data_IF_857632890747
#
_entry.id   IF_857632890747
#
_cell.length_a   1.000
_cell.length_b   1.000
_cell.length_c   1.000
_cell.angle_alpha   90.00
_cell.angle_beta   90.00
_cell.angle_gamma   90.00
#
_symmetry.space_group_name_H-M   'P 1'
#
loop_
_entity.id
_entity.type
_entity.pdbx_description
1 polymer ?
#
# COMPACT_ATOMS: atom_id res chain seq x y z
N UNK A 1 16.75 -27.24 -24.45
CA UNK A 1 18.03 -25.90 -24.81
C UNK A 1 16.93 -24.77 -25.52
N UNK A 2 16.44 -24.00 -25.03
CA UNK A 2 15.79 -23.10 -25.68
C UNK A 2 16.57 -22.17 -26.47
N UNK A 3 16.98 -21.97 -27.76
CA UNK A 3 17.81 -21.41 -29.19
C UNK A 3 17.83 -20.29 -29.02
N UNK A 4 18.39 -19.20 -28.70
CA UNK A 4 18.75 -17.54 -29.55
C UNK A 4 18.93 -17.67 -30.12
N UNK A 5 18.62 -16.07 -31.32
CA UNK A 5 18.72 -16.33 -32.50
C UNK A 5 19.84 -14.73 -32.46
N UNK A 6 20.57 -14.89 -33.56
CA UNK A 6 21.78 -13.65 -33.84
C UNK A 6 21.47 -12.51 -34.65
N UNK A 7 22.15 -11.72 -35.23
CA UNK A 7 21.99 -10.16 -34.88
C UNK A 7 21.25 -9.03 -35.65
N UNK A 8 20.52 -7.89 -35.29
CA UNK A 8 20.43 -6.78 -36.36
C UNK A 8 19.70 -6.03 -36.23
N UNK A 9 18.64 -6.17 -35.38
CA UNK A 9 17.85 -5.05 -34.68
C UNK A 9 17.67 -5.30 -32.90
N UNK A 10 17.75 -4.29 -32.14
CA UNK A 10 17.69 -5.07 -30.75
C UNK A 10 16.37 -5.47 -30.78
N UNK A 11 16.57 -6.58 -30.08
CA UNK A 11 15.47 -7.46 -29.74
C UNK A 11 14.48 -6.49 -28.93
N UNK A 12 13.15 -6.37 -29.28
CA UNK A 12 11.65 -5.50 -28.03
C UNK A 12 12.82 -6.02 -26.80
N UNK A 13 12.93 -5.15 -25.74
CA UNK A 13 13.76 -5.67 -24.07
C UNK A 13 11.95 -5.83 -23.87
N UNK A 14 11.76 -7.39 -23.48
CA UNK A 14 10.70 -7.87 -22.81
C UNK A 14 10.39 -7.02 -21.27
N UNK A 15 11.15 -6.31 -21.10
CA UNK A 15 11.35 -5.48 -19.92
C UNK A 15 9.88 -5.38 -19.53
N UNK A 16 9.78 -5.95 -18.41
CA UNK A 16 8.53 -5.89 -17.41
C UNK A 16 8.13 -4.45 -17.00
N UNK A 17 7.37 -3.85 -18.01
CA UNK A 17 6.73 -2.56 -17.32
C UNK A 17 6.70 -1.95 -15.89
N UNK A 18 7.43 -1.31 -15.32
CA UNK A 18 6.78 -0.44 -14.21
C UNK A 18 5.25 -0.47 -13.56
N UNK A 19 4.93 -1.75 -12.77
CA UNK A 19 3.55 -1.63 -12.54
C UNK A 19 3.40 -1.03 -11.16
N UNK A 20 2.90 -0.28 -10.82
CA UNK A 20 1.55 0.86 -9.56
C UNK A 20 1.05 -0.49 -8.55
N UNK A 21 2.06 -0.54 -7.10
CA UNK A 21 1.60 -0.75 -5.91
C UNK A 21 -0.17 -0.35 -5.79
N UNK A 22 -1.11 -1.13 -5.61
CA UNK A 22 -2.24 -0.70 -4.79
C UNK A 22 -2.16 -1.12 -3.83
N UNK A 23 -2.93 -0.22 -2.85
CA UNK A 23 -2.83 -0.48 -1.19
C UNK A 23 -3.98 -0.50 -0.54
N UNK A 24 -4.42 -1.38 0.44
CA UNK A 24 -5.43 -0.90 1.23
C UNK A 24 -5.53 -1.36 2.51
N UNK A 25 -6.14 -0.31 3.27
CA UNK A 25 -6.14 -0.50 5.18
C UNK A 25 -6.76 -0.95 5.42
N UNK A 26 -7.05 -2.11 6.19
CA UNK A 26 -8.10 -2.46 6.78
C UNK A 26 -7.56 -3.23 8.62
N UNK A 27 -8.54 -3.67 8.78
CA UNK A 27 -8.56 -3.97 10.98
C UNK A 27 -8.66 -5.43 10.57
N UNK A 28 -7.77 -5.86 12.03
CA UNK A 28 -8.26 -7.07 12.89
C UNK A 28 -8.08 -6.79 13.75
N UNK A 29 -9.40 -7.38 14.41
CA UNK A 29 -9.09 -7.37 16.20
C UNK A 29 -9.21 -8.39 16.88
N UNK A 30 -7.50 -8.98 17.38
CA UNK A 30 -7.45 -10.11 17.48
C UNK A 30 -8.38 -10.34 19.73
N UNK A 31 -8.29 -8.99 20.33
CA UNK A 31 -8.65 -9.45 21.65
C UNK A 31 -9.30 -7.89 21.79
N UNK A 32 -10.53 -7.90 22.54
CA UNK A 32 -10.47 -6.06 23.14
C UNK A 32 -9.74 -4.93 23.02
N UNK A 33 -8.57 -5.57 23.55
CA UNK A 33 -7.52 -4.27 24.20
C UNK A 33 -6.63 -4.18 22.94
N UNK A 34 -6.67 -4.99 21.93
CA UNK A 34 -5.76 -5.09 21.01
C UNK A 34 -6.27 -4.75 19.29
N UNK A 35 -5.75 -3.54 19.06
CA UNK A 35 -6.25 -3.36 17.67
C UNK A 35 -5.12 -3.66 16.39
N UNK A 36 -5.26 -3.93 14.80
CA UNK A 36 -4.22 -4.07 14.17
C UNK A 36 -4.44 -3.71 13.19
N UNK A 37 -3.63 -2.67 12.33
CA UNK A 37 -3.89 -2.19 11.05
C UNK A 37 -3.00 -2.79 10.26
N UNK A 38 -3.63 -3.48 9.25
CA UNK A 38 -3.47 -3.97 8.21
C UNK A 38 -3.02 -3.43 6.58
N UNK A 39 -1.99 -2.74 6.28
CA UNK A 39 -1.55 -2.62 4.78
C UNK A 39 -1.45 -3.39 4.08
N UNK A 40 -2.33 -3.79 3.15
CA UNK A 40 -1.74 -4.84 2.11
C UNK A 40 -1.30 -4.22 1.02
N UNK A 41 -0.21 -4.78 0.67
CA UNK A 41 0.17 -3.71 -0.79
C UNK A 41 0.23 -4.88 -2.23
N UNK A 42 -0.08 -4.76 -3.06
CA UNK A 42 -0.25 -5.64 -4.30
C UNK A 42 -0.06 -4.94 -5.54
N UNK A 43 0.25 -5.75 -6.89
CA UNK A 43 0.30 -5.36 -7.95
C UNK A 43 1.74 -4.35 -8.25
N UNK A 44 2.61 -4.77 -7.71
CA UNK A 44 3.67 -3.69 -8.17
C UNK A 44 5.17 -4.60 -8.31
N UNK A 45 5.20 -4.18 -9.17
CA UNK A 45 6.94 -4.30 -10.11
C UNK A 45 8.01 -3.28 -10.51
N UNK A 46 9.03 -3.34 -9.87
CA UNK A 46 10.07 -4.46 -9.82
C UNK A 46 9.57 -4.73 -8.37
N UNK A 47 10.63 -5.61 -7.64
CA UNK A 47 10.45 -6.50 -6.59
C UNK A 47 10.84 -5.45 -5.20
N UNK A 48 11.45 -4.41 -5.40
CA UNK A 48 12.05 -3.16 -4.63
C UNK A 48 10.77 -2.49 -4.41
N UNK A 49 10.53 -2.23 -2.86
CA UNK A 49 9.82 -1.59 -2.33
C UNK A 49 10.06 -1.05 -0.41
N UNK A 50 9.33 0.22 -0.10
CA UNK A 50 9.31 0.36 1.15
C UNK A 50 7.57 1.08 1.76
N UNK A 51 7.54 -0.07 2.76
CA UNK A 51 6.29 0.43 3.30
C UNK A 51 6.81 1.08 4.97
N UNK A 52 5.84 1.81 5.04
CA UNK A 52 5.89 2.59 6.57
C UNK A 52 4.55 3.14 6.80
N UNK A 53 4.84 2.80 8.58
CA UNK A 53 3.37 3.68 9.13
C UNK A 53 3.61 4.94 9.49
N UNK A 54 2.61 5.60 9.39
CA UNK A 54 2.37 6.97 10.03
C UNK A 54 1.38 7.62 11.19
N UNK A 55 1.75 7.72 12.15
CA UNK A 55 1.02 8.10 13.76
C UNK A 55 1.27 9.59 13.53
N UNK A 56 0.08 10.03 13.31
CA UNK A 56 0.17 11.91 13.57
C UNK A 56 1.29 12.05 12.67
N UNK A 57 1.35 11.63 11.17
CA UNK A 57 2.16 12.41 10.38
C UNK A 57 3.93 11.87 10.33
N UNK A 58 3.88 11.42 11.51
CA UNK A 58 5.59 10.85 12.13
C UNK A 58 5.51 9.65 11.66
N UNK A 59 6.63 9.21 11.40
CA UNK A 59 7.18 7.58 10.71
C UNK A 59 6.98 6.31 12.02
N UNK A 60 6.26 5.56 12.14
CA UNK A 60 6.33 4.81 13.58
C UNK A 60 7.96 4.07 13.72
N UNK A 61 8.96 4.20 14.06
CA UNK A 61 9.69 3.20 14.53
C UNK A 61 10.13 1.85 14.64
N UNK A 62 10.70 1.01 13.56
CA UNK A 62 10.71 -0.09 13.51
C UNK A 62 10.36 -0.59 15.39
N UNK A 63 9.71 -1.99 15.86
CA UNK A 63 9.79 -2.37 16.91
C UNK A 63 8.67 -3.51 16.90
N UNK A 64 8.19 -4.22 18.08
CA UNK A 64 7.50 -5.19 18.66
C UNK A 64 5.89 -4.92 17.76
N UNK A 65 5.44 -3.68 17.84
CA UNK A 65 4.18 -3.28 17.34
C UNK A 65 3.94 -3.43 16.20
N UNK A 66 5.24 -2.92 14.97
CA UNK A 66 5.32 -3.15 13.40
C UNK A 66 6.06 -4.46 13.27
N UNK A 67 5.16 -5.17 12.36
CA UNK A 67 5.69 -6.17 11.47
C UNK A 67 5.34 -5.92 10.12
N UNK A 68 6.32 -6.35 9.09
CA UNK A 68 6.39 -5.90 7.94
C UNK A 68 6.26 -7.56 7.21
N UNK A 69 5.59 -8.23 6.66
CA UNK A 69 5.86 -9.54 5.88
C UNK A 69 6.91 -9.60 5.05
N UNK A 70 7.47 -10.67 4.58
CA UNK A 70 8.22 -10.89 3.51
C UNK A 70 7.58 -10.74 1.88
N UNK A 71 8.16 -10.37 1.12
CA UNK A 71 7.92 -9.96 -0.25
C UNK A 71 7.55 -11.43 -1.02
N UNK A 72 6.12 -11.35 -1.41
CA UNK A 72 5.44 -12.41 -2.10
C UNK A 72 5.15 -12.33 -3.58
N UNK A 73 5.45 -13.56 -4.28
CA UNK A 73 4.97 -13.53 -5.70
C UNK A 73 3.34 -13.53 -5.55
N UNK A 74 2.88 -13.23 -6.82
CA UNK A 74 1.49 -13.23 -7.53
C UNK A 74 1.89 -13.86 -8.91
N UNK A 75 0.65 -14.64 -9.16
CA UNK A 75 0.43 -15.67 -10.63
C UNK A 75 0.13 -14.53 -11.43
N UNK A 76 0.19 -13.56 -11.71
CA UNK A 76 0.18 -12.08 -12.70
C UNK A 76 1.76 -11.67 -12.96
N UNK A 77 3.04 -12.41 -12.34
CA UNK A 77 4.47 -11.77 -12.27
C UNK A 77 4.36 -10.64 -11.47
N UNK A 78 3.72 -10.10 -10.49
CA UNK A 78 3.69 -8.85 -9.58
C UNK A 78 4.20 -9.30 -8.18
N UNK A 79 4.44 -8.47 -7.57
CA UNK A 79 4.47 -8.68 -5.91
C UNK A 79 3.64 -8.14 -4.63
N UNK A 80 3.43 -8.69 -4.12
CA UNK A 80 2.66 -8.34 -2.41
C UNK A 80 3.14 -8.28 -1.33
N UNK A 81 3.07 -7.82 -0.10
CA UNK A 81 3.49 -7.79 0.61
C UNK A 81 2.40 -7.16 1.96
N UNK A 82 2.27 -7.58 3.11
CA UNK A 82 1.50 -7.02 4.52
C UNK A 82 2.55 -6.23 5.58
N UNK A 83 2.23 -5.28 5.98
CA UNK A 83 2.65 -4.50 6.95
C UNK A 83 1.43 -4.51 8.12
N UNK A 84 1.82 -4.42 9.11
CA UNK A 84 1.17 -4.61 10.85
C UNK A 84 0.94 -4.10 11.71
N UNK A 85 0.59 -2.85 11.83
CA UNK A 85 0.95 -2.00 13.12
C UNK A 85 -0.40 -2.60 14.35
N UNK A 86 0.14 -2.97 15.35
CA UNK A 86 -0.62 -2.83 16.37
C UNK A 86 -1.01 -1.62 17.39
N UNK A 87 -1.58 -0.93 17.56
CA UNK A 87 -2.51 -0.09 18.29
C UNK A 87 -3.08 -0.58 19.50
N UNK A 88 -3.65 0.69 20.22
CA UNK A 88 -4.73 0.53 21.44
C UNK A 88 -6.04 0.62 20.29
N UNK A 89 -6.97 0.02 20.87
CA UNK A 89 -8.27 0.37 20.34
C UNK A 89 -8.72 2.46 20.92
N UNK A 90 -9.00 3.15 20.08
CA UNK A 90 -9.76 4.43 20.03
C UNK A 90 -8.67 5.12 21.08
N UNK A 91 -7.25 5.15 20.40
CA UNK A 91 -5.93 5.71 21.35
C UNK A 91 -6.37 7.46 20.38
N UNK A 92 -7.18 7.92 19.73
CA UNK A 92 -7.42 8.87 18.99
C UNK A 92 -6.13 9.51 17.79
N UNK A 93 -5.35 8.41 17.46
CA UNK A 93 -4.30 8.91 16.61
C UNK A 93 -4.96 8.47 15.11
N UNK A 94 -4.65 9.58 14.02
CA UNK A 94 -4.47 9.18 12.88
C UNK A 94 -3.31 8.23 12.18
N UNK A 95 -3.93 7.45 11.51
CA UNK A 95 -2.71 6.51 10.77
C UNK A 95 -2.90 6.28 9.32
N UNK A 96 -1.55 6.40 8.61
CA UNK A 96 -1.66 6.64 7.15
C UNK A 96 -0.79 5.37 6.93
N UNK A 97 -0.76 4.38 6.07
CA UNK A 97 0.24 3.75 5.28
C UNK A 97 1.06 4.59 4.66
N UNK A 98 2.35 4.49 4.33
CA UNK A 98 2.96 5.33 3.31
C UNK A 98 3.44 4.07 2.50
N UNK A 99 3.70 4.29 1.53
CA UNK A 99 3.95 3.18 0.15
C UNK A 99 4.95 3.96 -0.96
N UNK A 100 6.41 4.05 -0.84
CA UNK A 100 7.44 4.33 -1.89
C UNK A 100 8.00 2.92 -2.67
N UNK A 101 7.74 2.94 -3.85
CA UNK A 101 8.30 2.49 -4.83
C UNK A 101 8.66 2.88 -6.06
N UNK A 102 9.47 2.17 -7.26
CA UNK A 102 10.18 2.76 -8.23
C UNK A 102 9.32 3.94 -8.99
N UNK A 103 7.84 2.36 -9.00
CA UNK A 103 7.05 2.87 -10.67
C UNK A 103 6.31 4.35 -9.99
N UNK A 104 6.19 4.71 -8.84
CA UNK A 104 5.78 6.40 -8.18
C UNK A 104 6.84 7.63 -8.74
N UNK A 105 7.93 7.03 -9.10
CA UNK A 105 9.18 8.27 -9.21
C UNK A 105 9.87 8.65 -7.68
N UNK A 106 9.39 10.17 -7.60
CA UNK A 106 9.22 10.56 -6.07
C UNK A 106 8.39 10.99 -5.59
N UNK A 107 7.17 10.67 -5.86
CA UNK A 107 5.65 10.49 -4.83
C UNK A 107 5.77 9.21 -3.99
N UNK A 108 5.26 9.29 -3.34
CA UNK A 108 4.70 8.08 -2.18
C UNK A 108 3.10 7.61 -2.38
N UNK A 109 2.49 6.75 -2.31
CA UNK A 109 1.40 6.38 -1.88
C UNK A 109 0.63 6.48 -0.47
N UNK A 110 -0.29 7.14 -0.30
CA UNK A 110 -0.50 7.48 0.99
C UNK A 110 -2.13 6.74 1.48
N UNK A 111 -2.14 6.00 2.26
CA UNK A 111 -3.67 5.21 2.61
C UNK A 111 -3.89 5.47 4.09
N UNK A 112 -4.67 6.40 4.41
CA UNK A 112 -5.14 6.55 5.41
C UNK A 112 -6.07 5.67 5.97
N UNK A 113 -5.86 5.31 7.25
CA UNK A 113 -6.68 4.17 7.74
C UNK A 113 -7.80 5.27 8.15
N UNK A 114 -9.33 4.98 8.55
CA UNK A 114 -10.52 5.14 9.20
C UNK A 114 -11.09 6.07 8.10
N UNK A 115 -10.54 6.83 7.21
CA UNK A 115 -11.25 7.43 5.46
C UNK A 115 -11.79 6.39 4.90
N UNK A 116 -12.93 5.97 4.67
CA UNK A 116 -13.65 5.78 3.99
C UNK A 116 -13.97 6.58 2.61
N UNK A 117 -13.02 6.26 1.36
CA UNK A 117 -13.49 7.06 0.40
C UNK A 117 -14.65 7.29 -0.14
N UNK A 118 -15.86 7.38 0.82
CA UNK A 118 -17.63 7.16 1.35
C UNK A 118 -17.89 8.95 0.96
N UNK A 119 -16.74 9.56 0.76
CA UNK A 119 -16.71 11.15 1.32
C UNK A 119 -16.83 11.73 -0.20
N UNK A 120 -16.93 11.13 -1.71
CA UNK A 120 -16.69 11.37 -2.72
C UNK A 120 -18.27 11.11 -3.44
N UNK A 121 -18.99 9.91 -3.11
CA UNK A 121 -20.38 9.92 -3.33
C UNK A 121 -21.36 10.02 -2.61
N UNK A 122 -21.68 11.48 -2.33
CA UNK A 122 -22.85 12.64 -1.93
C UNK A 122 -23.00 12.89 -3.12
N UNK A 123 -23.95 12.83 -3.67
CA UNK A 123 -25.15 13.51 -4.42
C UNK A 123 -24.76 15.08 -4.19
N UNK A 124 -24.64 16.24 -5.77
CA UNK A 124 -24.32 17.63 -5.20
C UNK A 124 -26.03 18.01 -4.90
N UNK A 125 -26.90 17.55 -4.12
CA UNK A 125 -28.52 18.17 -3.65
C UNK A 125 -28.34 18.40 -2.18
N UNK A 126 -27.46 17.98 -1.02
CA UNK A 126 -26.94 18.81 0.53
C UNK A 126 -26.33 19.76 0.51
N UNK A 127 -26.85 21.20 -0.41
CA UNK A 127 -26.14 22.69 0.01
C UNK A 127 -27.17 23.09 -0.17
N UNK A 128 -28.42 23.37 -0.28
CA UNK A 128 -28.74 24.38 -0.76
C UNK A 128 -30.47 23.76 0.36
N UNK A 129 -30.32 24.23 1.76
CA UNK A 129 -31.92 24.83 2.53
C UNK A 129 -31.62 24.90 4.05
N UNK A 130 -30.23 25.76 4.24
CA UNK A 130 -30.11 26.40 5.27
C UNK A 130 -29.71 28.21 4.94
N UNK A 131 -31.14 28.82 4.00
CA UNK A 131 -31.51 30.14 3.99
C UNK A 131 -32.75 29.85 3.53
#
# INVERSE_FOLDING_TARGET
>A
RPSCAPPGLVPPLCSHSPELPVATVFTRTPSLDQLLLVCHVTGFYPRPISVAWLRDGQEVPPGPALNTSTILPNADLTYQLRSVLAVAPRDGHSYVCRVRHHSLGTRSLLIPWGKCPKLLLWPRQMLSALL
#
